data_IF_591508539271
#
_entry.id   IF_591508539271
#
_cell.length_a   1.000
_cell.length_b   1.000
_cell.length_c   1.000
_cell.angle_alpha   90.00
_cell.angle_beta   90.00
_cell.angle_gamma   90.00
#
_symmetry.space_group_name_H-M   'P 1'
#
loop_
_entity.id
_entity.type
_entity.pdbx_description
1 polymer ?
#
# COMPACT_ATOMS: atom_id res chain seq x y z
N UNK A 1 -11.28 19.45 11.72
CA UNK A 1 -10.86 18.16 11.39
C UNK A 1 -9.66 17.85 11.11
N UNK A 2 -8.74 17.93 11.81
CA UNK A 2 -7.17 18.25 11.85
C UNK A 2 -6.05 17.29 12.74
N UNK A 3 -6.39 16.85 13.86
CA UNK A 3 -5.61 15.99 14.67
C UNK A 3 -5.37 14.77 14.63
N UNK A 4 -6.58 13.88 14.13
CA UNK A 4 -6.75 12.77 13.65
C UNK A 4 -5.90 11.83 12.66
N UNK A 5 -5.89 12.88 11.26
CA UNK A 5 -5.39 12.78 10.33
C UNK A 5 -4.12 12.91 10.22
N UNK A 6 -3.68 14.06 11.06
CA UNK A 6 -1.81 14.26 11.54
C UNK A 6 -1.75 13.26 12.08
N UNK A 7 -2.35 12.40 13.01
CA UNK A 7 -1.81 11.29 13.68
C UNK A 7 -1.52 9.80 12.65
N UNK A 8 -2.47 9.95 11.63
CA UNK A 8 -2.87 8.46 11.24
C UNK A 8 -1.62 8.61 10.20
N UNK A 9 -1.11 9.62 9.82
CA UNK A 9 -0.14 9.87 8.66
C UNK A 9 1.29 9.75 9.51
N UNK A 10 1.34 10.15 10.35
CA UNK A 10 2.37 10.18 11.20
C UNK A 10 2.81 8.69 12.03
N UNK A 11 1.63 8.08 12.20
CA UNK A 11 2.04 6.73 12.88
C UNK A 11 1.94 5.74 11.59
N UNK A 12 1.53 6.08 10.29
CA UNK A 12 1.52 4.96 8.88
C UNK A 12 3.33 5.50 8.68
N UNK A 13 3.86 6.82 8.82
CA UNK A 13 4.55 7.07 8.29
C UNK A 13 5.90 6.57 9.26
N UNK A 14 5.92 6.75 10.16
CA UNK A 14 7.13 5.60 12.03
C UNK A 14 7.22 4.29 11.13
N UNK A 15 5.71 3.36 11.10
CA UNK A 15 5.91 2.52 10.93
C UNK A 15 6.39 1.50 9.49
N UNK A 16 6.59 2.36 8.32
CA UNK A 16 6.80 2.27 7.40
C UNK A 16 8.81 2.52 7.38
N UNK A 17 9.42 3.79 7.89
CA UNK A 17 10.25 4.27 8.48
C UNK A 17 10.84 3.18 9.05
N UNK A 18 10.72 2.55 10.14
CA UNK A 18 11.18 1.71 10.89
C UNK A 18 11.07 0.36 10.24
N UNK A 19 10.67 -0.07 9.09
CA UNK A 19 10.57 -1.43 8.50
C UNK A 19 10.91 -1.49 6.95
N UNK A 20 10.73 -0.63 5.97
CA UNK A 20 11.30 -0.34 4.45
C UNK A 20 12.17 0.98 4.52
N UNK A 21 12.85 0.30 2.95
CA UNK A 21 13.89 1.20 2.73
C UNK A 21 13.46 2.76 2.74
N UNK A 22 13.95 3.66 2.64
CA UNK A 22 13.58 5.38 2.34
C UNK A 22 12.78 5.19 0.98
N UNK A 23 13.21 4.34 -0.16
CA UNK A 23 12.84 4.56 -1.34
C UNK A 23 11.26 3.90 -1.36
N UNK A 24 10.98 2.65 -1.16
CA UNK A 24 9.45 2.50 -0.97
C UNK A 24 9.01 3.12 0.11
N UNK A 25 9.61 3.88 1.40
CA UNK A 25 8.48 4.39 2.21
C UNK A 25 8.43 5.61 2.03
N UNK A 26 9.06 6.38 0.98
CA UNK A 26 8.40 7.56 -0.03
C UNK A 26 7.19 7.00 -0.54
N UNK A 27 7.56 5.87 -1.68
CA UNK A 27 6.30 5.72 -3.16
C UNK A 27 4.96 5.26 -1.81
N UNK A 28 5.19 4.74 -1.14
CA UNK A 28 3.75 3.91 -0.22
C UNK A 28 3.43 5.32 0.69
N UNK A 29 3.69 6.79 0.97
CA UNK A 29 3.42 7.42 1.28
C UNK A 29 3.01 8.69 0.39
N UNK A 30 3.41 8.33 -0.75
CA UNK A 30 2.98 9.08 -1.89
C UNK A 30 1.41 8.37 -2.27
N UNK A 31 1.46 7.37 -2.80
CA UNK A 31 0.40 6.47 -3.22
C UNK A 31 -1.04 6.46 -1.64
N UNK A 32 -0.65 6.17 -0.70
CA UNK A 32 -1.24 6.12 0.28
C UNK A 32 -1.97 7.79 0.22
N UNK A 33 -1.63 9.04 -0.17
CA UNK A 33 -2.44 10.30 -0.10
C UNK A 33 -3.21 9.74 -1.16
N UNK A 34 -3.04 9.72 -2.37
CA UNK A 34 -3.93 9.74 -3.49
C UNK A 34 -4.91 8.43 -3.19
N UNK A 35 -4.64 7.34 -2.37
CA UNK A 35 -5.79 6.51 -2.44
C UNK A 35 -7.17 7.07 -1.23
N UNK A 36 -6.93 7.97 -0.13
CA UNK A 36 -7.68 8.59 0.52
C UNK A 36 -8.81 8.67 -0.27
N UNK A 37 -8.94 9.67 -1.22
CA UNK A 37 -10.05 9.88 -1.92
C UNK A 37 -10.63 8.89 -2.95
N UNK A 38 -10.49 7.16 -2.88
CA UNK A 38 -10.61 6.12 -3.75
C UNK A 38 -12.00 5.84 -2.62
N UNK A 39 -12.82 4.91 -4.06
CA UNK A 39 -13.89 4.43 -3.15
C UNK A 39 -13.91 3.28 -3.40
N UNK A 40 -13.87 2.14 -2.51
CA UNK A 40 -13.83 0.52 -2.66
C UNK A 40 -14.58 -0.21 -2.38
N UNK A 41 -15.08 -0.84 -3.42
CA UNK A 41 -16.32 -2.33 -3.46
C UNK A 41 -15.12 -3.40 -3.20
N UNK A 42 -15.39 -3.66 -2.27
CA UNK A 42 -15.65 -5.66 -2.24
C UNK A 42 -15.98 -6.06 -3.04
N UNK A 43 -15.38 -7.48 -3.78
CA UNK A 43 -16.19 -8.08 -5.03
C UNK A 43 -15.89 -9.52 -4.08
N UNK A 44 -14.67 -9.99 -3.64
CA UNK A 44 -14.83 -11.49 -2.32
C UNK A 44 -13.52 -10.70 -1.33
N UNK A 45 -13.07 -11.95 -0.70
CA UNK A 45 -12.22 -12.10 0.51
C UNK A 45 -10.88 -10.97 -0.03
N UNK A 46 -10.39 -11.82 -1.52
CA UNK A 46 -9.08 -10.84 -1.63
C UNK A 46 -9.17 -9.66 -2.76
N UNK A 47 -10.41 -9.92 -3.23
CA UNK A 47 -10.98 -9.29 -4.73
C UNK A 47 -11.80 -8.09 -4.29
N UNK A 48 -11.30 -6.96 -4.95
CA UNK A 48 -11.80 -5.21 -4.80
C UNK A 48 -12.00 -4.51 -6.06
N UNK A 49 -12.97 -4.04 -6.65
CA UNK A 49 -13.14 -2.89 -7.17
C UNK A 49 -12.74 -1.23 -6.67
N UNK A 50 -11.76 -0.99 -7.33
CA UNK A 50 -11.53 0.43 -6.23
C UNK A 50 -11.98 1.64 -7.40
N UNK A 51 -12.58 2.55 -7.30
CA UNK A 51 -13.06 3.76 -8.21
C UNK A 51 -11.91 4.78 -7.76
N UNK A 52 -11.36 5.37 -8.94
CA UNK A 52 -10.50 6.21 -8.42
C UNK A 52 -11.07 7.57 -9.66
N UNK A 53 -12.07 7.62 -10.14
CA UNK A 53 -12.28 8.53 -10.59
C UNK A 53 -12.02 8.68 -11.87
N UNK A 54 -11.04 8.19 -12.65
CA UNK A 54 -10.57 7.71 -13.82
C UNK A 54 -9.97 6.67 -14.66
N UNK A 55 -9.48 5.62 -13.82
CA UNK A 55 -9.21 4.10 -14.32
C UNK A 55 -9.17 3.52 -13.21
N UNK A 56 -10.37 3.23 -12.78
CA UNK A 56 -10.84 1.94 -11.63
C UNK A 56 -9.95 0.88 -11.79
N UNK A 57 -9.26 0.63 -10.52
CA UNK A 57 -8.32 -0.73 -10.39
C UNK A 57 -9.32 -1.68 -9.64
N UNK A 58 -9.16 -2.74 -10.47
CA UNK A 58 -9.51 -4.45 -9.99
C UNK A 58 -8.19 -4.70 -9.43
N UNK A 59 -8.26 -4.99 -8.33
CA UNK A 59 -7.58 -5.72 -6.90
C UNK A 59 -7.54 -7.71 -6.72
N UNK A 60 -6.37 -7.91 -6.77
CA UNK A 60 -6.29 -9.18 -6.03
C UNK A 60 -5.30 -9.49 -5.09
N UNK A 61 -5.30 -9.44 -3.84
CA UNK A 61 -4.51 -8.76 -3.28
C UNK A 61 -3.79 -10.28 -2.73
N UNK A 62 -4.08 -11.28 -2.89
CA UNK A 62 -3.35 -12.93 -2.98
C UNK A 62 -2.39 -12.65 -3.98
N UNK A 63 -2.98 -12.67 -4.92
CA UNK A 63 -1.80 -12.41 -6.51
C UNK A 63 -1.50 -11.14 -6.31
N UNK A 64 -1.57 -10.46 -5.75
CA UNK A 64 -0.57 -8.97 -5.52
C UNK A 64 -0.54 -8.51 -7.07
N UNK A 65 -1.86 -8.40 -7.75
CA UNK A 65 -2.30 -7.68 -9.28
C UNK A 65 -3.33 -6.59 -8.52
N UNK A 66 -3.19 -5.60 -9.92
CA UNK A 66 -4.19 -4.51 -9.95
C UNK A 66 -4.09 -4.28 -11.57
N UNK A 67 -5.19 -3.49 -12.21
CA UNK A 67 -5.51 -3.16 -13.34
C UNK A 67 -4.37 -2.11 -13.88
N UNK A 68 -4.13 -1.41 -12.73
CA UNK A 68 -3.14 -0.60 -13.12
C UNK A 68 -1.37 -0.75 -13.44
N UNK A 69 -1.14 -2.27 -13.32
CA UNK A 69 -0.33 -3.04 -13.41
C UNK A 69 1.02 -2.56 -12.16
N UNK A 70 0.99 -1.11 -11.89
CA UNK A 70 1.91 -0.95 -10.92
C UNK A 70 2.16 -2.06 -9.57
N UNK A 71 0.94 -2.76 -9.06
CA UNK A 71 1.65 -3.35 -8.28
C UNK A 71 2.26 -4.67 -8.46
N UNK A 72 2.50 -5.85 -9.47
CA UNK A 72 2.93 -6.44 -10.21
C UNK A 72 4.17 -5.64 -10.67
N UNK A 73 4.83 -4.84 -10.93
CA UNK A 73 5.74 -3.96 -11.56
C UNK A 73 6.68 -4.24 -10.37
N UNK A 74 6.22 -2.93 -9.74
CA UNK A 74 6.84 -2.18 -8.73
C UNK A 74 7.19 -2.93 -7.12
N UNK A 75 5.77 -4.01 -7.29
CA UNK A 75 5.98 -5.31 -6.04
C UNK A 75 5.99 -4.64 -5.30
N UNK A 76 4.79 -3.32 -4.71
CA UNK A 76 4.90 -2.37 -3.48
C UNK A 76 2.93 -2.33 -3.78
N UNK A 77 2.39 -2.33 -2.56
CA UNK A 77 1.05 -1.79 -2.92
C UNK A 77 0.81 -0.23 -4.12
N UNK A 78 0.30 -0.35 -5.04
CA UNK A 78 -0.12 0.77 -5.36
C UNK A 78 -0.98 1.28 -4.56
N UNK A 79 -1.76 2.97 -5.04
CA UNK A 79 -2.76 3.26 -4.57
C UNK A 79 -4.32 2.65 -4.98
N UNK A 80 -4.86 1.93 -5.38
CA UNK A 80 -5.81 1.51 -5.54
C UNK A 80 -5.64 0.14 -4.40
N UNK A 81 -4.42 -0.05 -4.25
CA UNK A 81 -4.37 -1.61 -3.25
C UNK A 81 -4.27 -1.06 -2.04
N UNK A 82 -3.64 0.01 -2.02
CA UNK A 82 -3.68 1.24 -0.40
C UNK A 82 -4.63 0.84 0.36
N UNK A 83 -5.86 1.63 -1.16
CA UNK A 83 -7.29 1.71 -0.71
C UNK A 83 -7.88 0.58 -0.01
N UNK A 84 -8.12 -0.82 -0.79
CA UNK A 84 -8.26 -2.12 -0.76
C UNK A 84 -7.67 -2.76 0.64
N UNK A 85 -6.32 -2.36 1.18
CA UNK A 85 -5.62 -2.84 2.57
C UNK A 85 -6.42 -2.14 3.41
N UNK A 86 -6.89 -0.41 3.52
CA UNK A 86 -7.32 0.24 4.32
C UNK A 86 -8.46 -0.36 4.39
N UNK A 87 -9.11 -0.36 3.83
CA UNK A 87 -10.49 -1.04 4.00
C UNK A 87 -11.18 -2.74 4.57
N UNK A 88 -9.88 -3.48 4.26
CA UNK A 88 -9.99 -4.88 4.89
C UNK A 88 -9.37 -4.62 6.12
N UNK A 89 -8.35 -3.42 6.67
CA UNK A 89 -7.96 -3.85 7.72
C UNK A 89 -6.49 -4.58 7.66
N UNK A 90 -6.03 -4.91 6.96
CA UNK A 90 -4.86 -5.56 6.57
C UNK A 90 -3.40 -4.81 6.29
N UNK A 91 -2.32 -4.85 7.11
CA UNK A 91 -1.49 -4.38 7.29
C UNK A 91 -0.44 -3.91 5.61
N UNK A 92 -0.46 -3.26 5.14
CA UNK A 92 0.14 -2.82 4.25
C UNK A 92 1.78 -3.38 3.82
N UNK A 93 2.56 -3.20 4.81
CA UNK A 93 3.89 -3.86 5.03
C UNK A 93 4.19 -5.50 4.74
N UNK A 94 2.74 -6.10 4.81
CA UNK A 94 2.46 -7.79 4.43
C UNK A 94 2.92 -7.98 3.12
N UNK A 95 2.41 -7.03 2.12
CA UNK A 95 2.29 -6.92 0.83
C UNK A 95 3.22 -6.19 0.16
N UNK A 96 4.60 -5.62 1.02
CA UNK A 96 5.28 -5.25 -0.14
C UNK A 96 6.40 -6.08 0.28
N UNK A 97 6.94 -6.37 -1.08
CA UNK A 97 8.22 -7.56 -1.21
C UNK A 97 9.45 -7.40 -0.01
N UNK A 98 10.09 -8.64 -0.06
CA UNK A 98 10.92 -8.77 1.19
C UNK A 98 12.29 -7.68 0.54
N UNK A 99 12.40 -7.63 -0.40
CA UNK A 99 13.67 -6.98 -1.19
C UNK A 99 13.20 -5.13 -0.41
N UNK A 100 12.37 -5.02 -0.46
CA UNK A 100 12.30 -3.64 0.09
C UNK A 100 12.36 -3.35 1.60
N UNK A 101 11.93 -4.44 2.43
CA UNK A 101 12.47 -4.52 4.01
C UNK A 101 13.73 -4.30 4.46
N UNK A 102 14.11 -3.84 5.36
CA UNK A 102 15.17 -2.79 6.01
C UNK A 102 16.13 -4.32 5.85
N UNK A 103 15.28 -5.25 7.06
CA UNK A 103 15.43 -6.31 7.24
C UNK A 103 16.31 -7.07 6.48
N UNK A 104 16.14 -7.59 5.25
CA UNK A 104 16.98 -8.69 3.96
C UNK A 104 18.39 -7.33 3.73
N UNK A 105 18.40 -5.93 4.38
CA UNK A 105 20.03 -5.39 3.77
C UNK A 105 20.68 -5.97 5.08
N UNK A 106 20.18 -6.34 6.05
CA UNK A 106 21.31 -6.44 7.43
C UNK A 106 21.70 -8.25 7.11
N UNK A 107 20.79 -8.75 6.44
CA UNK A 107 21.11 -10.70 6.10
C UNK A 107 21.73 -10.70 5.27
N UNK A 108 21.69 -9.76 4.19
CA UNK A 108 22.77 -9.67 2.55
C UNK A 108 23.97 -9.50 3.09
N UNK A 109 24.08 -8.30 4.09
CA UNK A 109 25.83 -8.33 4.74
C UNK A 109 26.08 -8.86 6.11
N UNK A 110 25.33 -9.95 6.29
CA UNK A 110 25.78 -10.23 7.97
C UNK A 110 26.58 -11.97 7.23
#
# INVERSE_FOLDING_TARGET
MTHKWFHDRWTFTDSLHTQLTPWATKYLMEHNEESILYTVYPIDWNEFKVKDGAKDGLINLSDRTCTCQEFEIDLLPCAHALAALRACKRPFIDFCLHYYKKSSLVEAYA
#
